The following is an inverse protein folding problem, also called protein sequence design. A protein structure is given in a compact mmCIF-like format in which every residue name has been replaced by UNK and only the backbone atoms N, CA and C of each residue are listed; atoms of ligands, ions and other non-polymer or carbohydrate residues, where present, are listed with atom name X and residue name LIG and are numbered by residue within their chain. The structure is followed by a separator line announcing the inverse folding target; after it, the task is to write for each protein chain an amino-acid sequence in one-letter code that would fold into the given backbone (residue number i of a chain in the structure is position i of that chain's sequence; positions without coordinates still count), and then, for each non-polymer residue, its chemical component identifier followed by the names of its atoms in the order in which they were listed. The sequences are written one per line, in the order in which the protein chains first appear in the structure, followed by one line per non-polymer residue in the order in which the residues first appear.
data_IF_154888647684
#
_entry.id   IF_154888647684
#
_cell.length_a   1.000
_cell.length_b   1.000
_cell.length_c   1.000
_cell.angle_alpha   90.00
_cell.angle_beta   90.00
_cell.angle_gamma   90.00
#
_symmetry.space_group_name_H-M   'P 1'
#
loop_
_entity.id
_entity.type
_entity.pdbx_description
1 polymer ?
#
# COMPACT_ATOMS: atom_id res chain seq x y z
N UNK A 1 -20.12 6.99 30.08
CA UNK A 1 -20.07 7.45 29.15
C UNK A 1 -18.87 8.36 29.11
N UNK A 2 -18.04 8.47 28.19
CA UNK A 2 -16.57 8.83 27.36
C UNK A 2 -16.79 9.65 26.87
N UNK A 3 -16.84 10.92 26.56
CA UNK A 3 -17.10 11.77 25.39
C UNK A 3 -15.88 11.39 25.20
N UNK A 4 -15.40 11.48 23.79
CA UNK A 4 -14.44 10.81 23.13
C UNK A 4 -13.67 12.49 23.32
N UNK A 5 -12.00 12.87 23.65
CA UNK A 5 -11.30 13.77 24.50
C UNK A 5 -10.61 14.10 23.31
N UNK A 6 -10.63 13.78 22.13
CA UNK A 6 -10.01 13.93 20.73
C UNK A 6 -9.88 15.73 20.65
N UNK A 7 -8.60 16.36 20.63
CA UNK A 7 -8.42 17.51 20.36
C UNK A 7 -9.60 18.14 19.14
N UNK A 8 -10.37 19.28 19.14
CA UNK A 8 -10.92 19.72 18.10
C UNK A 8 -9.81 20.35 17.15
N UNK A 9 -9.76 19.96 16.23
CA UNK A 9 -8.75 20.35 15.03
C UNK A 9 -8.99 21.84 14.02
N UNK A 10 -8.61 22.60 14.17
CA UNK A 10 -8.72 23.79 13.60
C UNK A 10 -9.33 23.12 12.13
N UNK A 11 -10.58 24.30 11.22
CA UNK A 11 -10.37 23.85 9.90
C UNK A 11 -9.56 23.93 8.81
N UNK A 12 -9.38 23.42 8.10
CA UNK A 12 -8.42 22.97 6.74
C UNK A 12 -8.38 24.17 6.03
N UNK A 13 -10.06 24.17 5.60
CA UNK A 13 -10.26 25.35 4.92
C UNK A 13 -10.89 26.99 5.46
N UNK A 14 -10.41 26.89 6.41
CA UNK A 14 -10.43 28.15 7.48
C UNK A 14 -11.62 29.36 6.73
N UNK A 15 -12.63 28.89 7.18
CA UNK A 15 -13.96 30.04 7.07
C UNK A 15 -14.71 29.85 5.79
N UNK A 16 -14.16 28.60 4.69
CA UNK A 16 -15.01 28.85 4.10
C UNK A 16 -15.67 27.08 3.88
N UNK A 17 -15.78 26.59 5.09
CA UNK A 17 -16.70 25.31 5.15
C UNK A 17 -17.77 25.40 4.43
N UNK A 18 -18.75 25.92 3.75
CA UNK A 18 -19.45 25.89 2.98
C UNK A 18 -19.24 26.07 1.99
N UNK A 19 -18.20 25.94 1.30
CA UNK A 19 -17.40 25.95 -0.48
C UNK A 19 -17.16 24.52 -0.40
N UNK A 20 -16.72 23.30 -0.14
CA UNK A 20 -17.54 22.09 -1.09
C UNK A 20 -18.46 21.81 -1.57
N UNK A 21 -19.70 22.09 -0.56
CA UNK A 21 -21.17 22.19 -0.61
C UNK A 21 -21.53 22.37 -2.04
N UNK A 22 -21.00 24.16 -1.63
CA UNK A 22 -21.69 24.96 -3.39
C UNK A 22 -21.14 24.66 -4.40
N UNK A 23 -19.66 23.63 -4.34
CA UNK A 23 -18.90 23.35 -5.46
C UNK A 23 -19.67 21.93 -5.93
N UNK A 24 -19.65 21.08 -5.53
CA UNK A 24 -20.29 20.04 -5.45
C UNK A 24 -22.13 20.00 -5.73
N UNK A 25 -22.74 21.22 -5.59
CA UNK A 25 -23.92 21.27 -5.97
C UNK A 25 -24.37 21.97 -7.37
N UNK A 26 -23.22 22.36 -7.79
CA UNK A 26 -22.77 23.28 -8.91
C UNK A 26 -22.14 22.46 -10.22
N UNK A 27 -21.09 21.72 -9.80
CA UNK A 27 -20.43 20.78 -10.64
C UNK A 27 -21.16 19.83 -11.34
N UNK A 28 -22.17 19.76 -12.19
CA UNK A 28 -22.69 18.40 -12.53
C UNK A 28 -21.95 17.72 -13.10
N UNK A 29 -21.41 16.44 -12.36
CA UNK A 29 -21.55 15.15 -13.13
C UNK A 29 -22.44 14.24 -13.82
N UNK A 30 -22.60 14.16 -14.47
CA UNK A 30 -23.76 12.89 -15.07
C UNK A 30 -22.43 11.79 -14.80
N UNK A 31 -22.44 11.03 -14.11
CA UNK A 31 -21.61 9.99 -14.19
C UNK A 31 -22.20 8.90 -15.16
N UNK A 32 -21.51 8.61 -16.34
CA UNK A 32 -21.57 7.58 -17.29
C UNK A 32 -21.65 6.38 -16.26
N UNK A 33 -21.68 5.05 -16.97
CA UNK A 33 -22.21 3.97 -16.23
C UNK A 33 -20.46 3.63 -15.46
N UNK A 34 -20.81 2.95 -15.02
CA UNK A 34 -18.60 3.13 -14.04
C UNK A 34 -18.13 1.88 -14.70
N UNK A 35 -17.66 2.67 -15.46
CA UNK A 35 -16.07 1.65 -15.96
C UNK A 35 -14.63 2.22 -15.44
N UNK A 36 -14.35 1.14 -14.94
CA UNK A 36 -12.51 1.02 -14.94
C UNK A 36 -11.80 2.19 -15.77
N UNK A 37 -12.03 2.21 -16.66
CA UNK A 37 -11.40 3.49 -17.55
C UNK A 37 -11.63 4.87 -17.21
N UNK A 38 -12.83 4.91 -16.10
CA UNK A 38 -13.01 6.57 -16.05
C UNK A 38 -12.31 6.90 -14.64
N UNK A 39 -11.77 5.52 -14.46
CA UNK A 39 -10.97 5.77 -12.89
C UNK A 39 -9.80 5.93 -13.50
N UNK A 40 -9.13 5.52 -14.29
CA UNK A 40 -7.98 5.23 -15.20
C UNK A 40 -7.90 6.94 -15.74
N UNK A 41 -8.42 7.49 -16.11
CA UNK A 41 -8.76 8.79 -17.01
C UNK A 41 -8.81 9.70 -16.10
N UNK A 42 -9.72 9.67 -14.50
CA UNK A 42 -9.51 10.74 -13.72
C UNK A 42 -8.24 10.74 -12.89
N UNK A 43 -7.55 9.47 -12.49
CA UNK A 43 -6.10 10.01 -11.98
C UNK A 43 -4.95 9.34 -13.51
N UNK A 44 -5.46 10.08 -14.54
CA UNK A 44 -4.13 9.97 -15.90
C UNK A 44 -3.21 9.19 -15.82
N UNK A 45 -3.32 7.77 -15.43
CA UNK A 45 -2.54 6.75 -15.70
C UNK A 45 -1.76 6.31 -16.84
N UNK A 46 -0.87 6.62 -17.04
CA UNK A 46 -0.56 6.31 -18.68
C UNK A 46 -0.13 4.58 -18.66
N UNK A 47 -0.49 4.30 -20.33
CA UNK A 47 -0.28 3.26 -20.51
C UNK A 47 1.03 2.49 -20.08
N UNK A 48 0.41 0.88 -19.78
CA UNK A 48 1.40 0.49 -18.95
C UNK A 48 2.13 -0.67 -20.10
N UNK A 49 3.36 -0.66 -20.10
CA UNK A 49 4.23 -1.29 -20.79
C UNK A 49 4.88 -2.60 -20.00
N UNK A 50 4.69 -4.07 -20.47
CA UNK A 50 5.17 -4.78 -19.07
C UNK A 50 6.55 -4.48 -19.32
N UNK A 51 7.11 -4.81 -18.42
CA UNK A 51 8.38 -5.00 -18.73
C UNK A 51 9.05 -6.38 -18.74
N UNK A 52 9.83 -6.25 -20.08
CA UNK A 52 10.09 -7.88 -20.50
C UNK A 52 11.30 -8.05 -19.63
N UNK A 53 12.28 -7.23 -18.90
CA UNK A 53 13.52 -7.65 -18.21
C UNK A 53 14.14 -7.66 -17.19
N UNK A 54 12.95 -8.18 -16.68
CA UNK A 54 12.65 -8.31 -15.09
C UNK A 54 14.48 -9.26 -14.87
N UNK A 55 15.16 -8.38 -13.66
CA UNK A 55 16.36 -9.60 -13.63
C UNK A 55 16.25 -9.92 -12.05
N UNK A 56 16.66 -10.99 -11.77
CA UNK A 56 17.04 -11.67 -10.40
C UNK A 56 18.70 -11.44 -9.69
N UNK A 57 18.32 -10.01 -8.73
CA UNK A 57 20.03 -10.28 -8.65
C UNK A 57 20.23 -11.20 -6.82
N UNK A 58 19.50 -11.77 -6.51
CA UNK A 58 19.49 -12.13 -5.02
C UNK A 58 18.57 -13.32 -4.57
N UNK A 59 18.77 -14.40 -4.19
CA UNK A 59 17.82 -14.83 -3.94
C UNK A 59 18.59 -15.59 -2.23
N UNK A 60 17.47 -15.96 -1.23
CA UNK A 60 18.03 -16.44 -0.12
C UNK A 60 16.60 -17.06 0.66
N UNK A 61 16.61 -18.02 1.52
CA UNK A 61 16.11 -18.40 1.85
C UNK A 61 16.22 -18.01 3.58
N UNK A 62 15.00 -17.35 4.15
CA UNK A 62 15.56 -17.19 5.72
C UNK A 62 13.97 -17.10 6.19
N UNK A 63 13.89 -18.09 7.41
CA UNK A 63 12.90 -18.48 8.21
C UNK A 63 11.47 -18.89 7.34
N UNK A 64 12.11 -19.87 7.11
CA UNK A 64 11.01 -20.56 6.00
C UNK A 64 10.43 -19.70 4.68
N UNK A 65 11.05 -18.93 4.38
CA UNK A 65 10.31 -17.97 3.13
C UNK A 65 11.76 -18.02 2.83
N UNK A 66 11.41 -18.26 0.99
CA UNK A 66 12.50 -17.93 -0.22
C UNK A 66 12.46 -16.30 -0.66
N UNK A 67 13.12 -15.54 -0.47
CA UNK A 67 12.89 -14.17 -1.24
C UNK A 67 14.21 -14.20 -2.60
N UNK A 68 13.43 -13.80 -3.17
CA UNK A 68 14.26 -13.16 -4.38
C UNK A 68 14.40 -11.50 -4.73
N UNK A 69 15.42 -10.79 -4.57
CA UNK A 69 15.30 -9.61 -5.18
C UNK A 69 14.94 -9.33 -6.77
N UNK A 70 13.92 -8.60 -7.16
CA UNK A 70 14.09 -8.43 -8.75
C UNK A 70 14.09 -7.07 -8.93
N UNK A 71 14.59 -6.59 -10.26
CA UNK A 71 14.47 -5.64 -10.75
C UNK A 71 14.15 -5.55 -12.33
N UNK A 72 13.34 -4.14 -12.19
CA UNK A 72 12.91 -4.03 -13.68
C UNK A 72 12.94 -2.49 -14.39
N UNK A 73 12.64 -2.53 -15.36
CA UNK A 73 12.90 -1.00 -16.21
C UNK A 73 11.06 -0.77 -16.43
N UNK A 74 10.75 0.63 -16.06
CA UNK A 74 9.58 1.24 -16.22
C UNK A 74 9.36 2.06 -17.69
N UNK A 75 10.62 2.00 -18.63
CA UNK A 75 10.82 3.44 -19.47
C UNK A 75 11.28 4.15 -19.39
N UNK A 76 10.71 4.98 -17.91
CA UNK A 76 11.24 5.93 -17.23
C UNK A 76 11.93 6.20 -15.88
N UNK A 77 12.75 7.10 -15.38
CA UNK A 77 13.51 7.06 -14.38
C UNK A 77 14.04 6.06 -13.88
N UNK A 78 14.03 5.97 -12.70
CA UNK A 78 15.00 4.48 -12.04
C UNK A 78 14.76 3.13 -12.48
N UNK A 79 15.49 2.05 -12.12
CA UNK A 79 14.69 0.79 -12.29
C UNK A 79 13.97 0.35 -10.57
N UNK A 80 12.67 -0.31 -11.01
CA UNK A 80 11.98 -0.64 -9.83
C UNK A 80 12.55 -1.69 -9.17
N UNK A 81 13.06 -1.72 -7.84
CA UNK A 81 13.33 -2.78 -7.04
C UNK A 81 12.18 -3.79 -6.52
N UNK A 82 11.96 -4.93 -6.57
CA UNK A 82 11.12 -5.76 -5.75
C UNK A 82 11.67 -7.18 -5.20
N UNK A 83 10.51 -7.64 -4.40
CA UNK A 83 10.94 -8.60 -3.69
C UNK A 83 9.51 -9.61 -4.01
N UNK A 84 10.42 -10.72 -4.55
CA UNK A 84 9.48 -12.23 -4.58
C UNK A 84 9.58 -13.24 -3.32
N UNK A 85 8.50 -13.22 -2.33
CA UNK A 85 8.43 -14.15 -1.42
C UNK A 85 7.69 -15.49 -2.18
N UNK A 86 8.34 -16.62 -1.53
CA UNK A 86 7.36 -18.04 -1.10
C UNK A 86 8.02 -19.02 -0.04
N UNK A 87 6.61 -19.86 0.46
CA UNK A 87 7.17 -20.80 1.09
C UNK A 87 8.05 -21.16 0.65
N UNK A 88 9.78 -21.62 1.67
CA UNK A 88 10.68 -22.56 1.50
C UNK A 88 10.05 -23.86 0.69
N UNK A 89 10.38 -24.24 -0.43
CA UNK A 89 10.20 -25.73 -1.17
C UNK A 89 8.63 -25.71 -1.57
N UNK A 90 7.93 -24.53 -1.48
CA UNK A 90 6.90 -24.77 -2.22
C UNK A 90 6.83 -25.63 -3.49
N UNK A 91 6.01 -25.93 -4.03
CA UNK A 91 5.80 -27.06 -5.53
C UNK A 91 4.16 -26.50 -5.77
N UNK A 92 4.48 -26.32 -7.28
CA UNK A 92 2.98 -26.02 -7.95
C UNK A 92 2.81 -24.74 -7.97
N UNK A 93 1.71 -23.82 -8.22
CA UNK A 93 1.31 -22.65 -8.74
C UNK A 93 0.84 -22.17 -7.17
N UNK A 94 1.42 -21.30 -6.86
CA UNK A 94 1.12 -20.29 -5.40
C UNK A 94 -0.12 -19.51 -6.10
N UNK A 95 -1.49 -18.95 -4.97
CA UNK A 95 -2.21 -17.57 -4.97
C UNK A 95 -0.91 -16.66 -5.37
N UNK A 96 -1.24 -15.62 -5.76
CA UNK A 96 -0.35 -14.37 -6.18
C UNK A 96 -0.82 -13.28 -5.19
N UNK A 97 -0.28 -12.51 -4.08
CA UNK A 97 -0.84 -11.49 -3.79
C UNK A 97 0.18 -10.38 -3.78
N UNK A 98 0.12 -9.04 -4.48
CA UNK A 98 0.88 -8.15 -4.43
C UNK A 98 0.48 -7.09 -3.05
N UNK A 99 1.79 -7.02 -2.47
CA UNK A 99 2.07 -6.45 -0.84
C UNK A 99 2.17 -4.89 -1.53
N UNK A 100 1.23 -4.01 -0.76
CA UNK A 100 1.24 -2.26 -1.18
C UNK A 100 1.62 -1.44 -0.01
N UNK A 101 3.27 -0.92 -0.04
CA UNK A 101 3.63 -0.61 0.93
C UNK A 101 2.70 1.04 1.16
N UNK A 102 3.05 1.09 2.80
CA UNK A 102 2.10 2.70 2.95
C UNK A 102 2.89 3.65 2.54
N UNK A 103 2.39 4.93 2.86
CA UNK A 103 2.83 6.42 2.25
C UNK A 103 4.46 6.33 3.03
N UNK A 104 3.71 6.42 4.96
CA UNK A 104 4.30 6.43 5.97
C UNK A 104 5.30 7.65 6.38
N UNK A 105 4.96 8.65 5.60
CA UNK A 105 6.13 9.76 5.54
C UNK A 105 7.34 9.63 5.13
N UNK A 106 8.13 7.94 4.56
CA UNK A 106 9.12 7.50 4.45
C UNK A 106 9.52 7.16 3.06
N UNK A 107 9.58 8.46 2.61
CA UNK A 107 10.18 8.13 0.80
C UNK A 107 11.53 7.60 0.48
N UNK A 108 11.83 7.60 1.32
CA UNK A 108 13.87 6.97 0.97
C UNK A 108 13.48 5.20 1.48
N UNK A 109 12.94 4.74 2.27
CA UNK A 109 12.88 3.26 1.88
C UNK A 109 11.14 3.23 0.82
N UNK A 110 11.25 1.70 0.48
CA UNK A 110 9.92 1.69 -0.19
C UNK A 110 9.46 0.60 0.44
N UNK A 111 9.49 -0.97 -0.15
CA UNK A 111 8.73 -2.06 -0.10
C UNK A 111 9.60 -2.93 0.89
N UNK A 112 10.84 -2.44 1.18
CA UNK A 112 11.89 -2.85 1.99
C UNK A 112 10.89 -2.83 3.59
N UNK A 113 9.89 -1.72 3.72
CA UNK A 113 9.63 -2.38 4.82
C UNK A 113 8.44 -3.18 5.21
N UNK A 114 7.60 -3.94 3.90
CA UNK A 114 7.11 -5.26 3.86
C UNK A 114 8.13 -6.55 4.35
N UNK A 115 9.21 -6.44 4.09
CA UNK A 115 10.04 -7.87 4.07
C UNK A 115 10.87 -8.21 4.86
N UNK A 116 11.63 -9.14 5.33
CA UNK A 116 12.56 -9.76 6.33
C UNK A 116 13.62 -9.68 5.30
N UNK A 117 14.60 -9.18 5.32
CA UNK A 117 16.03 -8.91 4.97
C UNK A 117 17.00 -9.24 5.90
N UNK A 118 17.94 -10.47 5.40
CA UNK A 118 19.08 -10.00 5.69
C UNK A 118 19.82 -9.33 6.90
N UNK A 119 19.94 -7.91 6.39
CA UNK A 119 20.44 -6.85 6.53
C UNK A 119 19.33 -5.04 6.22
N UNK A 120 18.33 -5.64 6.79
CA UNK A 120 17.43 -4.32 6.61
C UNK A 120 17.87 -3.00 6.97
N UNK A 121 17.68 -2.02 6.46
CA UNK A 121 18.10 -0.36 5.87
C UNK A 121 17.20 -0.13 7.71
N UNK A 122 17.76 0.63 8.56
CA UNK A 122 17.03 0.96 9.85
C UNK A 122 15.76 1.84 9.86
N UNK A 123 15.73 2.18 8.93
CA UNK A 123 14.74 2.99 8.42
C UNK A 123 13.19 1.67 8.30
N UNK A 124 13.49 0.66 7.81
CA UNK A 124 12.39 -0.69 7.64
C UNK A 124 11.92 -0.83 8.90
N UNK A 125 13.47 -1.10 9.77
CA UNK A 125 13.01 -1.81 11.13
C UNK A 125 12.07 -0.65 12.06
N UNK A 126 12.21 0.69 11.71
CA UNK A 126 11.68 1.55 12.29
C UNK A 126 10.05 1.73 11.68
N UNK A 127 9.61 1.10 10.53
CA UNK A 127 8.27 1.24 9.59
C UNK A 127 7.85 -0.20 10.59
N UNK A 128 8.25 -1.56 10.94
CA UNK A 128 8.24 -2.57 11.15
C UNK A 128 7.82 -2.16 12.62
N UNK A 129 8.25 -1.65 13.55
CA UNK A 129 7.88 -1.37 14.97
C UNK A 129 6.67 -0.19 14.66
N UNK A 130 6.77 1.34 14.10
CA UNK A 130 5.85 2.03 14.19
C UNK A 130 5.00 1.61 13.70
N UNK A 131 4.43 1.01 12.63
CA UNK A 131 3.30 0.71 11.40
C UNK A 131 2.67 -0.51 11.58
N UNK A 132 3.69 -1.73 11.27
CA UNK A 132 3.39 -3.11 11.54
C UNK A 132 3.03 -3.75 12.20
N UNK A 133 3.45 -3.73 13.61
CA UNK A 133 2.82 -4.55 15.02
C UNK A 133 4.49 -4.87 15.02
N UNK A 134 5.99 -4.54 14.55
CA UNK A 134 7.04 -5.33 14.17
C UNK A 134 6.94 -6.65 13.18
N UNK A 135 6.13 -6.49 12.80
CA UNK A 135 6.14 -7.62 11.01
C UNK A 135 6.72 -6.99 9.94
N UNK A 136 7.48 -7.73 8.89
CA UNK A 136 7.30 -7.59 7.53
C UNK A 136 6.21 -8.22 6.80
N UNK A 137 5.41 -7.36 6.76
CA UNK A 137 3.40 -7.85 6.17
C UNK A 137 3.76 -9.07 5.02
N UNK A 138 4.97 -8.83 3.98
CA UNK A 138 4.56 -9.02 2.90
C UNK A 138 5.31 -10.78 2.94
N UNK A 139 6.24 -11.00 4.01
CA UNK A 139 7.15 -11.96 4.50
C UNK A 139 5.94 -13.08 5.01
N UNK A 140 5.11 -12.10 6.19
CA UNK A 140 3.93 -13.01 6.74
C UNK A 140 2.94 -13.73 5.99
N UNK A 141 2.35 -12.84 4.97
CA UNK A 141 1.68 -13.77 3.73
C UNK A 141 2.50 -14.30 2.83
N UNK A 142 3.38 -14.48 3.01
CA UNK A 142 4.14 -15.42 2.42
C UNK A 142 4.38 -17.02 2.81
N UNK A 143 4.56 -16.61 3.79
CA UNK A 143 4.44 -17.89 5.00
C UNK A 143 3.17 -18.71 5.22
N UNK A 144 2.28 -18.01 4.85
CA UNK A 144 0.86 -18.60 5.08
C UNK A 144 0.33 -19.53 3.06
N UNK A 145 1.21 -19.68 2.34
CA UNK A 145 1.05 -19.94 0.92
C UNK A 145 1.27 -19.39 0.08
N UNK A 146 1.31 -18.13 0.32
CA UNK A 146 0.94 -17.41 -1.26
C UNK A 146 2.73 -16.72 -2.07
N UNK A 147 2.19 -16.74 -3.06
CA UNK A 147 3.33 -16.03 -4.03
C UNK A 147 3.25 -14.41 -3.98
N UNK A 148 4.22 -13.69 -3.24
CA UNK A 148 4.08 -12.06 -2.71
C UNK A 148 5.05 -11.75 -3.24
N UNK A 149 4.57 -10.57 -3.94
CA UNK A 149 5.72 -9.49 -4.88
C UNK A 149 5.29 -8.47 -4.35
N UNK A 150 6.56 -7.55 -3.55
CA UNK A 150 6.57 -6.35 -2.68
C UNK A 150 7.26 -5.40 -3.70
N UNK A 151 6.86 -4.05 -3.89
CA UNK A 151 7.97 -3.97 -4.86
C UNK A 151 7.82 -1.72 -4.39
N UNK A 152 8.94 -1.13 -4.81
CA UNK A 152 9.26 0.30 -5.08
C UNK A 152 8.01 1.18 -5.64
N UNK A 153 7.43 1.77 -5.40
CA UNK A 153 6.21 2.38 -6.36
C UNK A 153 7.10 3.44 -6.70
N UNK A 154 6.38 4.68 -7.84
CA UNK A 154 6.71 5.83 -8.12
C UNK A 154 7.05 6.67 -7.06
N UNK A 155 8.16 7.18 -6.44
CA UNK A 155 8.72 8.39 -5.92
C UNK A 155 9.35 7.74 -4.30
N UNK A 156 9.13 6.24 -4.09
CA UNK A 156 9.63 5.66 -2.99
C UNK A 156 10.78 4.71 -3.50
N UNK A 157 11.73 4.40 -2.47
CA UNK A 157 12.81 2.93 -2.33
C UNK A 157 13.47 3.54 -3.45
N UNK A 158 13.85 2.86 -4.72
CA UNK A 158 14.75 2.36 -5.90
C UNK A 158 14.03 3.49 -6.31
N UNK A 159 12.76 3.93 -6.60
CA UNK A 159 12.53 4.78 -7.47
C UNK A 159 11.70 6.23 -7.07
N UNK A 160 12.43 6.49 -6.12
CA UNK A 160 12.93 7.66 -5.47
C UNK A 160 13.64 8.87 -6.12
N UNK A 161 12.55 10.31 -6.18
CA UNK A 161 13.54 11.43 -6.85
C UNK A 161 14.92 11.52 -6.23
N UNK A 162 16.40 11.80 -7.26
CA UNK A 162 17.61 12.10 -6.76
C UNK A 162 17.29 13.91 -5.79
N UNK A 163 17.08 13.64 -4.85
CA UNK A 163 17.18 15.21 -4.46
C UNK A 163 18.59 15.24 -3.48
N UNK A 164 19.62 14.94 -3.85
CA UNK A 164 21.13 15.09 -3.40
C UNK A 164 21.49 16.85 -3.88
N UNK A 165 20.86 17.09 -4.40
CA UNK A 165 20.48 18.57 -5.22
C UNK A 165 19.23 19.11 -5.09
N UNK A 166 18.61 19.60 -4.46
CA UNK A 166 17.26 19.91 -4.12
C UNK A 166 16.42 21.38 -5.37
N UNK A 167 15.46 21.23 -5.40
CA UNK A 167 14.97 21.96 -6.27
C UNK A 167 14.83 23.41 -5.01
N UNK A 168 15.13 24.65 -5.60
CA UNK A 168 15.34 26.23 -4.80
C UNK A 168 14.50 26.23 -3.68
N UNK A 169 13.02 26.30 -4.02
CA UNK A 169 12.07 26.36 -2.25
C UNK A 169 12.03 25.11 -1.47
N UNK A 170 12.50 23.53 -2.11
CA UNK A 170 12.78 22.53 -1.56
C UNK A 170 14.03 22.67 -0.31
N UNK A 171 15.19 23.10 -1.16
CA UNK A 171 15.91 23.59 -0.04
C UNK A 171 15.76 24.58 0.83
N UNK A 172 15.31 25.68 0.43
CA UNK A 172 14.71 26.65 1.75
C UNK A 172 14.23 26.21 2.36
N UNK A 173 13.25 25.57 2.39
CA UNK A 173 12.49 24.76 3.62
C UNK A 173 13.35 23.97 4.31
N UNK A 174 14.08 23.06 3.57
CA UNK A 174 15.11 21.89 4.42
C UNK A 174 16.07 22.35 4.99
N UNK A 175 16.44 23.70 4.78
CA UNK A 175 17.40 24.48 6.08
C UNK A 175 16.59 24.90 7.04
N UNK A 176 15.82 25.69 6.54
CA UNK A 176 14.68 25.91 7.96
C UNK A 176 14.62 24.76 9.04
N UNK A 177 13.85 23.31 8.28
CA UNK A 177 14.52 22.52 9.19
C UNK A 177 15.97 21.62 9.47
N UNK A 178 16.64 22.06 9.16
CA UNK A 178 17.86 21.67 9.42
C UNK A 178 18.05 22.75 10.79
N UNK A 179 17.88 23.95 10.52
CA UNK A 179 17.95 25.15 11.88
C UNK A 179 17.48 24.35 13.06
N UNK A 180 15.92 23.74 13.01
CA UNK A 180 15.08 23.17 14.11
C UNK A 180 16.01 22.28 14.84
N UNK A 181 16.69 21.52 13.54
CA UNK A 181 17.09 20.33 14.16
C UNK A 181 18.61 20.47 15.00
N UNK A 182 19.65 21.50 14.37
CA UNK A 182 20.56 21.99 15.32
C UNK A 182 20.37 22.45 16.80
N UNK A 183 19.44 23.29 16.48
CA UNK A 183 18.65 24.21 17.90
C UNK A 183 18.40 23.15 18.90
N UNK A 184 17.63 21.97 18.48
CA UNK A 184 17.63 20.69 19.44
C UNK A 184 18.58 19.82 19.66
N UNK A 185 19.55 19.88 19.10
CA UNK A 185 20.75 19.40 19.27
C UNK A 185 20.44 17.72 18.61
N UNK A 186 19.50 17.68 17.35
CA UNK A 186 19.22 16.15 16.72
C UNK A 186 20.11 16.46 15.63
N UNK A 187 20.85 15.23 15.43
CA UNK A 187 21.56 14.71 14.38
C UNK A 187 20.78 13.69 13.04
N UNK A 188 20.08 14.41 12.43
CA UNK A 188 19.24 13.44 11.28
C UNK A 188 20.19 12.28 10.88
N UNK A 189 19.03 11.21 10.80
CA UNK A 189 20.07 10.46 9.49
C UNK A 189 19.57 10.86 8.45
N UNK A 190 20.36 9.86 7.08
CA UNK A 190 20.06 10.40 5.88
C UNK A 190 18.86 9.87 5.01
N UNK A 191 18.28 9.10 6.00
CA UNK A 191 16.63 8.66 5.54
C UNK A 191 15.91 10.18 6.16
N UNK A 192 15.85 10.54 7.35
CA UNK A 192 15.16 11.43 7.96
C UNK A 192 15.63 12.85 6.84
N UNK A 193 16.95 13.15 6.75
CA UNK A 193 17.38 14.47 5.48
C UNK A 193 16.48 14.24 4.21
N UNK A 194 16.33 12.78 3.70
CA UNK A 194 16.03 12.71 2.50
C UNK A 194 14.19 12.86 2.71
N UNK A 195 13.49 12.39 4.02
CA UNK A 195 12.33 12.35 3.71
C UNK A 195 11.78 13.76 4.02
N UNK A 196 12.37 14.03 5.15
CA UNK A 196 12.33 15.70 5.12
C UNK A 196 11.93 17.02 3.48
N UNK A 197 13.04 16.28 2.89
CA UNK A 197 13.33 17.32 1.80
C UNK A 197 12.15 16.64 0.60
N UNK A 198 11.83 15.40 0.62
CA UNK A 198 11.01 14.46 0.29
C UNK A 198 9.12 14.69 0.09
N UNK A 199 8.77 15.19 1.44
CA UNK A 199 7.76 15.40 2.08
C UNK A 199 7.64 16.96 1.58
N UNK A 200 8.48 17.77 0.81
CA UNK A 200 8.22 19.38 1.15
C UNK A 200 8.32 19.50 -0.77
N UNK A 201 9.18 18.09 -1.45
CA UNK A 201 9.30 18.30 -3.19
C UNK A 201 7.80 17.47 -3.44
N UNK A 202 6.91 16.36 -2.62
CA UNK A 202 5.63 15.84 -3.56
C UNK A 202 4.73 16.92 -3.43
N UNK A 203 4.63 18.39 -3.26
CA UNK A 203 3.79 19.21 -3.98
C UNK A 203 4.34 19.26 -5.57
N UNK A 204 5.92 19.69 -5.55
CA UNK A 204 6.29 19.70 -7.18
C UNK A 204 5.92 18.46 -8.05
N UNK A 205 6.12 17.53 -7.32
CA UNK A 205 5.74 16.26 -8.06
C UNK A 205 4.32 16.20 -8.35
N UNK A 206 3.20 16.76 -7.29
CA UNK A 206 1.49 16.52 -7.89
C UNK A 206 1.03 18.11 -9.04
N UNK A 207 2.27 18.94 -8.99
CA UNK A 207 1.95 19.90 -9.89
C UNK A 207 2.25 19.45 -10.94
N UNK A 208 3.78 19.16 -11.01
CA UNK A 208 4.51 18.63 -12.31
C UNK A 208 3.34 17.63 -12.98
N UNK A 209 2.85 16.50 -12.09
CA UNK A 209 2.32 15.85 -12.71
C UNK A 209 0.70 16.06 -13.52
N UNK A 210 0.26 17.39 -12.70
CA UNK A 210 -1.32 17.92 -13.33
C UNK A 210 -0.95 18.72 -14.61
N UNK A 211 0.65 19.23 -14.75
CA UNK A 211 0.62 19.85 -16.15
C UNK A 211 0.71 19.01 -17.05
N UNK A 212 1.21 17.67 -16.73
CA UNK A 212 1.43 16.40 -17.57
C UNK A 212 -0.01 15.55 -17.81
N UNK A 213 -1.18 16.23 -17.32
CA UNK A 213 -1.99 15.53 -17.50
C UNK A 213 -2.60 14.07 -16.30
N UNK A 214 -1.61 13.74 -15.70
CA UNK A 214 -1.34 13.18 -15.08
C UNK A 214 -1.73 13.62 -13.22
N UNK A 215 -1.26 12.26 -12.19
CA UNK A 215 -1.46 12.43 -10.79
C UNK A 215 -0.57 11.59 -9.69
N UNK A 216 0.01 12.05 -9.02
CA UNK A 216 1.05 11.12 -8.26
C UNK A 216 0.58 9.93 -7.91
N UNK A 217 -1.02 9.85 -7.85
CA UNK A 217 -1.82 8.44 -7.75
C UNK A 217 -1.95 7.90 -9.14
N UNK A 218 -2.05 8.56 -10.14
CA UNK A 218 -2.01 7.89 -11.18
C UNK A 218 -0.52 7.27 -12.06
N UNK A 219 0.40 7.85 -11.02
CA UNK A 219 2.13 7.02 -11.78
C UNK A 219 2.31 6.20 -10.96
N UNK A 220 1.69 6.19 -9.86
CA UNK A 220 1.58 4.88 -8.57
C UNK A 220 0.60 3.78 -9.01
N UNK A 221 -0.57 4.23 -9.86
CA UNK A 221 -1.07 3.24 -10.45
C UNK A 221 -0.10 2.34 -11.71
N UNK A 222 0.21 3.13 -12.15
CA UNK A 222 1.04 2.84 -13.28
C UNK A 222 1.85 1.56 -12.99
N UNK A 223 2.60 2.45 -11.53
CA UNK A 223 4.01 1.61 -11.29
C UNK A 223 3.00 -0.13 -10.60
N UNK A 224 1.68 -0.11 -10.10
CA UNK A 224 1.41 -0.90 -9.62
C UNK A 224 0.70 -1.97 -10.29
N UNK A 225 0.09 -1.61 -11.57
CA UNK A 225 -0.41 -2.25 -12.77
C UNK A 225 0.86 -3.06 -13.51
N UNK A 226 2.34 -2.56 -13.41
CA UNK A 226 3.43 -3.17 -14.28
C UNK A 226 4.02 -4.31 -13.32
N UNK A 227 3.53 -3.97 -11.65
CA UNK A 227 4.33 -5.01 -11.19
C UNK A 227 3.06 -6.35 -10.76
N UNK A 228 1.84 -5.88 -11.09
CA UNK A 228 0.84 -6.97 -10.99
C UNK A 228 1.10 -7.93 -12.05
N UNK A 229 1.05 -7.28 -13.65
CA UNK A 229 1.95 -7.95 -14.86
C UNK A 229 2.48 -8.82 -14.81
N UNK A 230 3.55 -8.12 -14.15
CA UNK A 230 4.66 -9.21 -13.27
C UNK A 230 4.36 -10.29 -12.82
N UNK A 231 3.89 -10.01 -11.32
CA UNK A 231 3.49 -11.25 -10.61
C UNK A 231 2.58 -12.37 -11.54
N UNK A 232 1.65 -12.01 -11.99
CA UNK A 232 0.83 -12.75 -12.76
C UNK A 232 1.79 -13.62 -14.13
N UNK A 233 2.81 -13.02 -14.56
CA UNK A 233 3.52 -13.79 -15.14
C UNK A 233 4.74 -15.02 -14.81
N UNK A 234 5.07 -14.76 -13.41
CA UNK A 234 6.37 -15.50 -12.76
C UNK A 234 6.35 -16.57 -12.39
N UNK A 235 6.97 -17.91 -13.02
CA UNK A 235 7.05 -19.07 -12.72
C UNK A 235 6.30 -19.78 -11.22
N UNK A 236 5.06 -20.74 -11.26
CA UNK A 236 4.96 -21.04 -9.82
C UNK A 236 3.92 -19.77 -9.15
N UNK A 237 3.62 -18.75 -10.14
CA UNK A 237 2.56 -17.86 -9.36
C UNK A 237 1.09 -18.49 -10.21
N UNK A 238 -0.84 -18.82 -9.79
CA UNK A 238 -1.63 -18.91 -10.21
C UNK A 238 -2.31 -17.60 -10.89
N UNK A 239 -2.25 -17.49 -12.18
CA UNK A 239 -3.29 -15.84 -12.43
C UNK A 239 -4.13 -16.06 -12.32
N UNK A 240 -5.21 -16.89 -12.27
CA UNK A 240 -6.57 -16.64 -11.89
C UNK A 240 -6.79 -16.41 -10.77
N UNK A 241 -5.60 -16.70 -9.43
CA UNK A 241 -6.02 -16.66 -7.90
C UNK A 241 -4.99 -15.53 -7.64
N UNK A 242 -5.48 -14.34 -7.91
CA UNK A 242 -4.16 -12.69 -7.01
C UNK A 242 -5.05 -11.70 -6.75
N UNK A 243 -4.51 -11.30 -5.78
CA UNK A 243 -5.03 -11.18 -4.76
C UNK A 243 -4.28 -9.22 -4.51
N UNK A 244 -4.49 -8.26 -3.73
CA UNK A 244 -3.53 -7.14 -3.23
C UNK A 244 -3.97 -6.72 -1.88
N UNK A 245 -2.84 -6.47 -1.14
CA UNK A 245 -3.24 -5.79 0.50
C UNK A 245 -2.24 -4.73 0.33
N UNK A 246 -2.64 -3.97 1.64
CA UNK A 246 -2.02 -2.23 1.31
C UNK A 246 -2.65 -1.72 3.07
N UNK A 247 -1.84 -1.52 4.01
CA UNK A 247 -2.28 -0.64 5.03
C UNK A 247 -2.15 1.19 4.33
N UNK A 248 -2.80 2.21 4.79
CA UNK A 248 -3.08 3.27 4.78
C UNK A 248 -2.63 3.72 3.23
N UNK A 249 -1.54 4.15 2.51
CA UNK A 249 -1.11 5.11 1.17
C UNK A 249 -1.38 3.12 0.48
N UNK A 250 -1.16 2.43 1.25
CA UNK A 250 -0.64 1.12 0.41
C UNK A 250 -2.59 0.69 0.30
N UNK A 251 -3.15 0.78 1.70
CA UNK A 251 -4.71 0.54 1.19
C UNK A 251 -5.78 0.93 -0.19
N UNK A 252 -4.87 2.47 -0.37
CA UNK A 252 -5.71 3.09 -1.26
C UNK A 252 -5.32 2.95 -3.04
N UNK A 253 -4.08 2.35 -2.74
CA UNK A 253 -3.30 1.71 -3.88
C UNK A 253 -4.30 0.16 -3.95
N UNK A 254 -4.56 -0.68 -3.22
CA UNK A 254 -4.96 -1.84 -3.07
C UNK A 254 -6.43 -1.74 -4.16
N UNK A 255 -7.25 -0.61 -3.79
CA UNK A 255 -8.59 0.18 -3.82
C UNK A 255 -8.38 0.75 -5.28
N UNK A 256 -7.39 1.23 -5.62
CA UNK A 256 -6.96 1.51 -7.15
C UNK A 256 -7.02 0.16 -8.10
N UNK A 257 -5.68 -0.56 -7.84
CA UNK A 257 -5.40 -1.63 -8.06
C UNK A 257 -6.73 -2.47 -8.67
N UNK A 258 -7.23 -3.18 -8.13
CA UNK A 258 -9.08 -3.51 -8.05
C UNK A 258 -9.80 -3.22 -8.73
N UNK A 259 -9.81 -1.97 -8.73
CA UNK A 259 -10.77 -0.93 -10.05
C UNK A 259 -10.16 -1.33 -11.34
N UNK A 260 -8.83 -0.73 -11.36
CA UNK A 260 -8.46 -0.39 -13.00
C UNK A 260 -7.70 -1.82 -13.30
N UNK A 261 -7.86 -3.10 -12.71
CA UNK A 261 -7.25 -4.55 -13.29
C UNK A 261 -8.36 -5.73 -12.73
N UNK A 262 -8.59 -6.44 -13.87
CA UNK A 262 -9.63 -7.54 -13.60
C UNK A 262 -9.32 -8.19 -12.86
N UNK A 263 -8.08 -8.43 -12.82
CA UNK A 263 -7.34 -10.00 -12.42
C UNK A 263 -6.88 -10.09 -11.46
N UNK A 264 -7.43 -8.70 -10.46
CA UNK A 264 -7.59 -8.77 -8.77
C UNK A 264 -8.94 -9.33 -8.78
N UNK A 265 -9.09 -10.87 -7.68
CA UNK A 265 -10.04 -11.70 -7.11
C UNK A 265 -9.90 -10.72 -5.90
N UNK A 266 -9.25 -10.53 -4.99
CA UNK A 266 -9.99 -10.21 -3.48
C UNK A 266 -8.81 -9.38 -3.15
N UNK A 267 -9.39 -8.20 -2.31
CA UNK A 267 -7.77 -7.29 -1.66
C UNK A 267 -8.47 -6.81 -0.48
N UNK A 268 -7.77 -6.18 0.04
CA UNK A 268 -7.79 -5.89 1.55
C UNK A 268 -7.12 -3.68 1.59
N UNK A 269 -7.94 -3.55 2.35
CA UNK A 269 -7.77 -2.26 2.28
C UNK A 269 -7.73 -1.84 3.93
N UNK A 270 -6.64 -1.77 4.94
CA UNK A 270 -6.69 -1.27 5.96
C UNK A 270 -6.20 0.29 6.41
N UNK A 271 -6.84 0.79 6.92
CA UNK A 271 -6.72 2.17 7.81
C UNK A 271 -6.30 3.35 6.65
N UNK A 272 -7.42 3.09 5.39
CA UNK A 272 -7.27 3.68 4.19
C UNK A 272 -9.04 3.95 3.64
N UNK A 273 -10.15 3.82 4.43
CA UNK A 273 -11.47 4.05 4.06
C UNK A 273 -12.31 4.90 5.09
N UNK A 274 -12.56 5.99 4.39
CA UNK A 274 -13.72 7.14 4.84
C UNK A 274 -14.00 7.69 3.71
N UNK A 275 -15.17 8.70 4.17
CA UNK A 275 -15.84 9.53 2.96
C UNK A 275 -14.95 10.54 2.91
N UNK A 276 -14.96 11.21 1.78
CA UNK A 276 -14.07 12.63 1.03
C UNK A 276 -14.87 13.78 1.95
N UNK A 277 -16.31 13.50 1.64
CA UNK A 277 -16.97 14.95 2.75
C UNK A 277 -16.40 14.78 4.04
N UNK A 278 -16.06 13.57 4.57
CA UNK A 278 -15.57 13.99 5.81
C UNK A 278 -14.08 14.21 6.18
N UNK A 279 -13.56 14.21 5.31
CA UNK A 279 -12.32 14.53 5.53
C UNK A 279 -11.81 16.37 5.14
N UNK A 280 -12.48 16.48 4.48
CA UNK A 280 -12.51 17.84 4.03
C UNK A 280 -12.34 19.31 5.22
N UNK A 281 -13.25 19.15 5.95
CA UNK A 281 -12.98 20.37 6.61
C UNK A 281 -12.02 20.04 7.83
N UNK A 282 -11.19 18.73 8.00
CA UNK A 282 -10.11 19.25 9.31
C UNK A 282 -9.26 18.20 9.09
N UNK A 283 -9.23 17.37 7.84
CA UNK A 283 -7.87 15.77 8.28
C UNK A 283 -6.86 16.09 6.14
N UNK A 284 -7.93 16.74 5.47
CA UNK A 284 -7.37 16.61 4.67
C UNK A 284 -5.79 17.31 3.71
N UNK A 285 -5.88 18.08 5.18
CA UNK A 285 -4.11 18.65 4.94
C UNK A 285 -3.02 17.59 5.67
N UNK A 286 -3.29 16.31 6.16
CA UNK A 286 -2.28 15.55 6.92
C UNK A 286 -2.47 14.40 6.09
N UNK A 287 -3.00 14.68 4.64
CA UNK A 287 -3.00 13.47 3.09
C UNK A 287 -2.24 13.87 2.90
N UNK A 288 -1.78 13.04 1.81
CA UNK A 288 -0.70 13.15 0.93
C UNK A 288 -1.33 13.45 -0.27
N UNK A 289 -0.23 13.90 -1.76
CA UNK A 289 -1.13 13.63 -3.01
C UNK A 289 -1.71 12.45 -3.55
N UNK A 290 -1.32 11.56 -2.77
CA UNK A 290 -2.13 10.06 -3.11
C UNK A 290 -3.32 9.83 -3.23
N UNK A 291 -3.90 10.69 -2.18
CA UNK A 291 -5.55 10.33 -2.05
C UNK A 291 -5.51 11.63 -2.79
N UNK A 292 -5.42 12.93 -3.24
CA UNK A 292 -6.04 13.99 -3.86
C UNK A 292 -5.99 14.23 -5.07
N UNK A 293 -6.56 13.72 -6.02
CA UNK A 293 -6.80 13.33 -7.18
C UNK A 293 -7.84 14.63 -7.87
N UNK A 294 -7.13 15.88 -8.63
CA UNK A 294 -8.60 16.56 -8.82
C UNK A 294 -9.39 16.05 -9.59
N UNK A 295 -10.66 16.48 -9.15
CA UNK A 295 -11.78 15.60 -9.82
C UNK A 295 -12.49 14.01 -9.79
N UNK A 296 -11.58 13.81 -8.74
CA UNK A 296 -11.47 11.92 -8.57
C UNK A 296 -13.10 12.23 -8.06
N UNK A 297 -13.62 12.86 -7.06
CA UNK A 297 -15.06 12.68 -6.40
C UNK A 297 -16.12 13.17 -7.48
N UNK A 298 -15.89 13.05 -8.68
CA UNK A 298 -16.82 13.31 -9.77
C UNK A 298 -17.52 12.03 -9.83
N UNK A 299 -16.35 10.74 -9.63
CA UNK A 299 -16.74 9.43 -10.22
C UNK A 299 -17.44 9.00 -9.05
N UNK A 300 -17.84 9.83 -7.89
CA UNK A 300 -18.41 8.91 -6.54
C UNK A 300 -17.77 9.42 -5.34
N UNK A 301 -17.96 8.97 -4.67
CA UNK A 301 -17.16 9.29 -3.12
C UNK A 301 -16.42 8.08 -2.82
N UNK A 302 -15.18 8.43 -2.00
CA UNK A 302 -14.01 6.99 -1.96
C UNK A 302 -14.19 5.52 -1.72
N UNK A 303 -15.31 5.57 -0.96
CA UNK A 303 -16.34 4.19 -0.72
C UNK A 303 -16.61 3.92 -1.91
N UNK A 304 -17.41 4.67 -2.51
CA UNK A 304 -18.40 4.43 -4.03
C UNK A 304 -17.59 3.91 -5.17
N UNK A 305 -16.03 4.35 -5.12
CA UNK A 305 -15.06 4.15 -6.55
C UNK A 305 -14.62 2.11 -5.81
N UNK A 306 -15.29 1.50 -5.21
CA UNK A 306 -14.93 -0.02 -5.28
C UNK A 306 -16.13 -0.67 -5.80
N UNK A 307 -17.26 -0.09 -5.86
CA UNK A 307 -18.46 -0.70 -6.65
C UNK A 307 -17.79 -0.66 -8.34
N UNK A 308 -16.67 -0.04 -8.91
CA UNK A 308 -15.95 -0.42 -9.98
C UNK A 308 -15.19 -1.62 -10.28
N UNK A 309 -14.83 -2.01 -8.94
CA UNK A 309 -13.68 -3.26 -8.96
C UNK A 309 -14.76 -4.37 -9.92
N UNK A 310 -14.04 -5.62 -10.88
CA UNK A 310 -14.67 -6.71 -10.75
C UNK A 310 -14.12 -7.48 -9.51
N UNK A 311 -13.78 -7.59 -8.68
CA UNK A 311 -13.61 -8.01 -7.29
C UNK A 311 -14.22 -8.92 -6.75
N UNK A 312 -14.03 -10.42 -6.66
CA UNK A 312 -15.19 -11.04 -5.58
C UNK A 312 -15.47 -10.63 -4.37
N UNK A 313 -14.14 -10.11 -4.06
CA UNK A 313 -14.01 -9.63 -2.34
C UNK A 313 -13.55 -8.69 -2.37
N UNK A 314 -13.77 -7.90 -0.96
CA UNK A 314 -13.14 -7.08 -0.06
C UNK A 314 -13.05 -7.36 1.30
N UNK A 315 -12.37 -6.93 1.89
CA UNK A 315 -12.02 -6.73 3.49
C UNK A 315 -11.51 -5.25 3.49
N UNK A 316 -12.53 -4.76 4.51
CA UNK A 316 -12.29 -2.95 4.85
C UNK A 316 -11.72 -3.07 6.31
N UNK A 317 -10.17 -2.51 6.75
CA UNK A 317 -10.12 -2.72 8.62
C UNK A 317 -9.92 -1.27 8.83
N UNK A 318 -10.77 -0.99 9.87
CA UNK A 318 -11.05 0.61 9.95
C UNK A 318 -10.40 0.69 11.56
N UNK A 319 -9.30 1.40 11.75
CA UNK A 319 -9.17 1.72 13.31
C UNK A 319 -9.09 3.01 13.78
N UNK A 320 -10.65 2.73 14.78
CA UNK A 320 -11.46 3.95 15.27
C UNK A 320 -10.45 5.15 16.35
N UNK A 321 -9.20 4.87 16.72
CA UNK A 321 -8.60 5.98 17.13
C UNK A 321 -7.87 6.88 16.28
N UNK A 322 -8.29 6.29 14.94
CA UNK A 322 -6.95 7.11 13.86
C UNK A 322 -7.18 8.07 13.35
N UNK A 323 -5.86 9.10 13.90
CA UNK A 323 -5.57 10.27 13.30
C UNK A 323 -5.66 11.10 12.23
N UNK A 324 -6.07 10.13 11.54
CA UNK A 324 -6.16 10.38 10.10
C UNK A 324 -7.16 10.66 8.82
N UNK A 325 -8.13 10.04 10.22
CA UNK A 325 -9.36 9.31 9.40
C UNK A 325 -10.65 9.69 10.27
N UNK A 326 -11.77 11.03 10.47
CA UNK A 326 -12.49 10.72 11.27
C UNK A 326 -13.50 9.27 11.58
N UNK A 327 -13.76 8.97 12.68
CA UNK A 327 -14.75 7.99 13.11
C UNK A 327 -16.21 7.64 12.65
N UNK A 328 -16.97 8.97 12.19
CA UNK A 328 -17.62 9.11 11.36
C UNK A 328 -17.60 8.83 10.19
N UNK A 329 -17.00 9.62 9.90
CA UNK A 329 -16.30 9.16 7.82
C UNK A 329 -15.99 7.34 7.82
N UNK A 330 -15.50 7.17 8.69
CA UNK A 330 -15.53 5.32 8.35
C UNK A 330 -16.79 4.84 8.69
N UNK A 331 -17.16 4.98 9.62
CA UNK A 331 -18.73 4.57 9.78
C UNK A 331 -19.84 5.14 8.72
N UNK A 332 -19.86 6.17 7.94
CA UNK A 332 -20.45 6.37 7.04
C UNK A 332 -19.70 5.74 5.14
N UNK A 333 -18.80 5.70 5.40
CA UNK A 333 -18.22 4.97 4.07
C UNK A 333 -18.31 3.16 4.55
N UNK A 334 -18.69 2.85 6.00
CA UNK A 334 -18.85 1.37 5.90
C UNK A 334 -20.02 1.13 5.15
N UNK A 335 -21.08 2.10 5.98
CA UNK A 335 -22.42 2.14 5.24
C UNK A 335 -23.10 2.17 3.91
N UNK A 336 -22.25 2.99 3.42
CA UNK A 336 -22.20 2.93 1.85
C UNK A 336 -21.35 1.87 0.97
N UNK A 337 -20.49 1.10 1.71
CA UNK A 337 -19.85 -0.30 1.46
C UNK A 337 -20.82 -1.83 1.41
N UNK A 338 -21.68 -1.81 2.55
CA UNK A 338 -22.86 -2.54 3.02
C UNK A 338 -23.87 -2.46 1.84
N UNK A 339 -24.01 -1.53 1.77
CA UNK A 339 -25.37 -1.05 0.66
C UNK A 339 -24.94 -1.51 -0.74
N UNK A 340 -23.65 -1.37 -1.45
CA UNK A 340 -23.19 -0.93 -2.20
C UNK A 340 -22.46 -2.56 -3.03
N UNK A 341 -22.54 -3.61 -1.94
CA UNK A 341 -21.70 -4.37 -2.37
C UNK A 341 -22.50 -5.49 -2.09
N UNK A 342 -22.65 -6.75 -2.33
CA UNK A 342 -23.40 -7.88 -2.55
C UNK A 342 -23.11 -8.28 -0.56
N UNK A 343 -24.09 -9.50 -0.66
CA UNK A 343 -24.05 -10.16 0.36
C UNK A 343 -22.83 -10.78 0.53
N UNK A 344 -21.76 -10.96 1.34
CA UNK A 344 -20.83 -11.68 1.51
C UNK A 344 -19.25 -11.48 0.65
N UNK A 345 -19.46 -10.69 -0.32
CA UNK A 345 -18.56 -9.72 -0.82
C UNK A 345 -17.57 -8.75 -0.27
N UNK A 346 -18.23 -7.81 0.80
CA UNK A 346 -17.75 -6.86 1.71
C UNK A 346 -17.66 -7.21 3.18
N UNK A 347 -16.71 -7.26 3.65
CA UNK A 347 -16.35 -7.50 4.96
C UNK A 347 -15.85 -6.23 5.39
N UNK A 348 -15.98 -5.74 6.68
CA UNK A 348 -16.07 -4.40 7.02
C UNK A 348 -15.48 -4.71 8.83
N UNK A 349 -14.54 -4.20 9.60
CA UNK A 349 -13.74 -4.59 10.46
C UNK A 349 -13.15 -3.27 10.89
N UNK A 350 -13.61 -3.23 12.77
CA UNK A 350 -13.06 -2.26 13.64
C UNK A 350 -12.76 -2.70 14.67
N UNK A 351 -11.32 -1.64 14.77
CA UNK A 351 -10.46 -2.30 15.66
C UNK A 351 -10.15 -0.93 16.82
N UNK A 352 -10.05 -1.15 17.63
CA UNK A 352 -9.61 -0.08 18.52
C UNK A 352 -8.60 0.98 18.89
N UNK A 353 -7.73 0.88 17.37
CA UNK A 353 -6.69 1.07 17.75
C UNK A 353 -6.12 2.83 16.47
N UNK A 354 -5.45 3.49 16.75
CA UNK A 354 -4.62 4.48 16.00
C UNK A 354 -4.53 3.84 14.39
N UNK A 355 -3.61 4.39 13.71
CA UNK A 355 -3.14 4.29 12.43
C UNK A 355 -1.68 3.24 12.38
N UNK A 356 -2.28 2.01 12.67
CA UNK A 356 -1.37 1.08 12.89
C UNK A 356 -2.32 -0.33 12.46
N UNK A 357 -1.31 -0.85 11.29
CA UNK A 357 -1.47 -2.17 10.80
C UNK A 357 -1.04 -3.57 11.90
N UNK A 358 -1.82 -3.63 12.93
CA UNK A 358 -1.43 -4.38 14.50
C UNK A 358 -1.45 -6.18 13.77
N UNK A 359 -0.87 -6.49 14.76
CA UNK A 359 -0.90 -8.07 14.10
C UNK A 359 -2.04 -8.63 14.43
N UNK A 360 -2.63 -8.69 15.16
CA UNK A 360 -4.34 -9.13 14.69
C UNK A 360 -5.20 -8.60 13.74
N UNK A 361 -4.86 -7.41 13.40
CA UNK A 361 -5.79 -7.04 11.97
C UNK A 361 -5.02 -7.60 10.67
N UNK A 362 -3.62 -7.75 10.93
CA UNK A 362 -2.52 -8.94 9.77
C UNK A 362 -3.24 -10.01 9.92
N UNK A 363 -3.08 -10.82 10.93
CA UNK A 363 -3.90 -12.14 10.90
C UNK A 363 -5.04 -12.44 9.96
N UNK A 364 -5.82 -11.32 10.44
CA UNK A 364 -7.76 -11.31 10.01
C UNK A 364 -7.32 -10.92 8.41
N UNK A 365 -6.61 -9.99 7.91
CA UNK A 365 -6.12 -9.71 6.87
C UNK A 365 -5.63 -11.02 5.76
N UNK A 366 -4.32 -11.72 6.67
CA UNK A 366 -4.40 -12.90 6.02
C UNK A 366 -5.24 -14.14 5.81
N UNK A 367 -5.46 -14.41 6.78
CA UNK A 367 -6.83 -15.29 6.91
C UNK A 367 -8.02 -15.13 5.86
N UNK A 368 -8.30 -13.84 5.94
CA UNK A 368 -9.36 -13.75 4.82
C UNK A 368 -8.87 -13.75 3.07
N UNK A 369 -7.68 -13.70 2.69
CA UNK A 369 -6.88 -13.83 1.16
C UNK A 369 -6.63 -15.46 1.58
N UNK A 370 -6.31 -16.51 2.66
CA UNK A 370 -6.09 -17.60 2.93
C UNK A 370 -7.59 -18.87 2.18
N UNK A 371 -8.62 -17.97 3.06
CA UNK A 371 -10.20 -18.25 2.61
C UNK A 371 -10.51 -17.78 0.85
N UNK A 372 -10.37 -16.89 0.70
CA UNK A 372 -11.03 -16.36 -0.52
C UNK A 372 -10.16 -16.76 -1.99
N UNK A 373 -8.70 -16.44 -1.45
CA UNK A 373 -8.16 -17.44 -2.67
C UNK A 373 -7.39 -18.55 -2.87
N UNK A 374 -8.15 -19.00 -1.50
CA UNK A 374 -7.69 -20.84 -1.50
C UNK A 374 -5.91 -20.64 -0.87
N UNK A 375 -5.48 -20.35 -0.30
CA UNK A 375 -3.99 -20.71 0.00
C UNK A 375 -3.90 -21.95 0.96
N UNK A 376 -3.15 -22.94 0.18
CA UNK A 376 -2.87 -24.03 1.29
C UNK A 376 -2.09 -23.36 2.72
N UNK A 377 -2.91 -23.53 3.58
CA UNK A 377 -1.38 -23.00 4.96
C UNK A 377 -0.67 -23.51 5.13
N UNK A 378 0.26 -22.91 5.91
CA UNK A 378 1.60 -23.57 6.09
C UNK A 378 1.77 -24.94 6.31
N UNK A 379 2.69 -25.40 5.45
CA UNK A 379 3.13 -26.59 5.38
C UNK A 379 3.15 -27.45 6.41
N UNK A 380 2.75 -28.20 7.17
CA UNK A 380 3.34 -28.86 8.62
C UNK A 380 4.73 -29.25 8.51
N UNK A 381 5.38 -28.50 9.68
CA UNK A 381 6.87 -29.13 9.47
C UNK A 381 6.75 -30.70 9.78
N UNK A 382 7.58 -31.46 8.44
CA UNK A 382 7.58 -32.88 8.61
C UNK A 382 8.46 -32.98 9.56
N UNK A 383 7.85 -34.39 10.46
CA UNK A 383 8.50 -34.88 11.44
C UNK A 383 10.05 -34.85 10.81
N UNK A 384 11.10 -34.57 11.62
CA UNK A 384 12.48 -35.20 11.64
C UNK A 384 12.61 -36.15 11.68
N UNK A 385 13.13 -37.29 10.09
CA UNK A 385 12.98 -38.45 10.28
C UNK A 385 14.55 -38.69 10.80
N UNK A 386 14.62 -39.06 12.00
CA UNK A 386 15.67 -39.80 13.08
C UNK A 386 15.61 -41.18 12.09
N UNK A 387 17.24 -40.39 11.82
CA UNK A 387 18.06 -41.30 11.29
C UNK A 387 18.71 -41.96 12.34
N UNK A 388 18.06 -43.84 12.22
CA UNK A 388 18.49 -44.85 13.02
C UNK A 388 19.79 -44.65 12.98
N UNK A 389 20.52 -44.48 13.71
CA UNK A 389 22.09 -45.11 13.58
C UNK A 389 22.33 -46.55 14.17
N UNK A 390 22.83 -47.04 13.80
CA UNK A 390 23.86 -48.47 14.30
C UNK A 390 22.60 -50.20 13.78
N UNK A 391 23.44 -50.04 12.42
CA UNK A 391 23.61 -51.65 12.68
C UNK A 391 24.95 -51.54 12.58
N UNK A 392 25.17 -52.36 13.65
CA UNK A 392 26.52 -52.86 14.20
C UNK A 392 27.14 -54.41 13.17
N UNK A 393 28.04 -54.00 12.27
CA UNK A 393 28.51 -55.41 11.61
C UNK A 393 29.41 -56.56 12.99
N UNK A 394 28.58 -57.52 12.57
CA UNK A 394 29.47 -57.94 13.61
C UNK A 394 30.52 -59.26 12.77
N UNK A 395 31.64 -59.07 13.47
CA UNK A 395 32.62 -59.56 12.47
C UNK A 395 32.70 -61.28 12.83
N UNK A 396 32.91 -62.11 12.29
CA UNK A 396 33.42 -63.57 11.59
C UNK A 396 33.34 -63.74 10.48
#
# INVERSE_FOLDING_TARGET
MSKDSRPVRPSAIAGYENWPAYVRDRLRYQAATPAAQDLSDALGVPAVVVPADVTVHWEGTYDGVTTSQLSWQLGFGPRTTGWLMRPAGSSGPLPGVLALHCHGGNKFGGADRLVTLPEPHPSAAEAHAGHYGGRALATEVARQGFAVLAHDAFAWGSRRFDLSTPPWRTESALEARKSQWREAGVVPSDAELYNAAAGIHEDTVAKAAGLLGTSLAGMVAHDDLAALEILAGLPGVDAERLGCIGFSGGGGRALALAVLSPQIRNYVVTCMMATFQSLLPAYLDAHSWLLQTPGLWKLGDWPELTGRSGADGLLVQYALADELFPEEGMRDAHRILESLHRAGSYTGSFWPGGHVFTVEMQNEAISYLSRTLGAAGPARPQPFATSNPLATEDPR
#
